data_IF_793323916949
#
_entry.id   IF_793323916949
#
_cell.length_a   1.000
_cell.length_b   1.000
_cell.length_c   1.000
_cell.angle_alpha   90.00
_cell.angle_beta   90.00
_cell.angle_gamma   90.00
#
_symmetry.space_group_name_H-M   'P 1'
#
loop_
_entity.id
_entity.type
_entity.pdbx_description
1 polymer ?
#
# COMPACT_ATOMS: atom_id res chain seq x y z
N UNK A 1 -21.61 7.21 -5.10
CA UNK A 1 -20.28 6.74 -5.94
C UNK A 1 -18.82 6.83 -5.06
N UNK A 2 -18.83 5.67 -4.65
CA UNK A 2 -17.30 5.48 -3.75
C UNK A 2 -16.15 6.19 -4.38
N UNK A 3 -16.01 6.98 -3.41
CA UNK A 3 -14.67 8.03 -4.54
C UNK A 3 -13.11 6.90 -4.67
N UNK A 4 -12.89 6.15 -3.60
CA UNK A 4 -12.10 5.36 -3.32
C UNK A 4 -11.80 4.25 -4.71
N UNK A 5 -12.93 4.16 -4.92
CA UNK A 5 -12.99 2.88 -5.87
C UNK A 5 -12.63 3.71 -7.57
N UNK A 6 -12.99 4.85 -7.18
CA UNK A 6 -13.35 5.12 -8.66
C UNK A 6 -11.40 6.24 -8.55
N UNK A 7 -10.87 6.11 -8.00
CA UNK A 7 -8.95 6.73 -7.70
C UNK A 7 -8.57 5.66 -7.77
N UNK A 8 -8.98 4.34 -7.18
CA UNK A 8 -8.16 2.75 -7.75
C UNK A 8 -7.94 2.28 -9.10
N UNK A 9 -9.33 2.75 -9.56
CA UNK A 9 -9.43 2.20 -11.24
C UNK A 9 -9.07 3.35 -12.21
N UNK A 10 -8.90 5.02 -11.88
CA UNK A 10 -7.90 5.69 -12.48
C UNK A 10 -6.66 5.45 -12.47
N UNK A 11 -6.41 4.33 -10.79
CA UNK A 11 -4.97 4.32 -11.41
C UNK A 11 -4.43 3.38 -11.49
N UNK A 12 -4.84 2.33 -11.77
CA UNK A 12 -4.63 1.07 -12.74
C UNK A 12 -5.23 1.54 -14.13
N UNK A 13 -5.66 2.31 -14.55
CA UNK A 13 -5.95 2.56 -16.22
C UNK A 13 -4.68 3.40 -16.14
N UNK A 14 -3.70 3.86 -15.75
CA UNK A 14 -2.92 5.29 -15.73
C UNK A 14 -3.31 6.45 -16.27
N UNK A 15 -4.65 6.93 -15.93
CA UNK A 15 -5.16 7.87 -16.08
C UNK A 15 -5.90 8.78 -15.37
N UNK A 16 -5.54 10.45 -15.43
CA UNK A 16 -5.58 10.96 -14.32
C UNK A 16 -7.00 11.58 -13.82
N UNK A 17 -7.48 10.94 -12.63
CA UNK A 17 -8.61 11.24 -11.95
C UNK A 17 -9.13 13.18 -12.07
N UNK A 18 -10.16 13.16 -12.38
CA UNK A 18 -10.78 14.34 -11.55
C UNK A 18 -10.27 14.98 -11.10
N UNK A 19 -9.91 16.24 -11.04
CA UNK A 19 -9.70 16.92 -9.76
C UNK A 19 -10.73 17.66 -8.90
N UNK A 20 -11.43 16.71 -8.19
CA UNK A 20 -12.79 17.24 -7.41
C UNK A 20 -12.30 18.54 -6.55
N UNK A 21 -13.11 19.37 -6.40
CA UNK A 21 -12.86 20.38 -5.39
C UNK A 21 -13.51 19.63 -4.26
N UNK A 22 -12.51 19.88 -3.04
CA UNK A 22 -12.51 19.46 -1.49
C UNK A 22 -13.99 19.87 -0.95
N UNK A 23 -14.84 19.52 0.05
CA UNK A 23 -15.64 20.03 0.76
C UNK A 23 -15.62 21.64 1.12
N UNK A 24 -14.01 21.67 1.10
CA UNK A 24 -13.67 22.95 2.52
C UNK A 24 -13.81 23.85 1.00
N UNK A 25 -13.19 23.97 -0.40
CA UNK A 25 -12.75 24.90 -1.85
C UNK A 25 -14.48 24.93 -1.91
N UNK A 26 -15.33 24.05 -1.56
CA UNK A 26 -16.79 24.22 -2.09
C UNK A 26 -17.35 25.44 -1.43
N UNK A 27 -17.26 25.67 0.01
CA UNK A 27 -17.56 26.14 0.93
C UNK A 27 -16.76 27.26 0.91
N UNK A 28 -15.68 27.32 0.92
CA UNK A 28 -15.16 28.86 0.61
C UNK A 28 -15.74 29.51 -0.85
N UNK A 29 -16.05 28.94 -2.15
CA UNK A 29 -16.48 29.57 -3.19
C UNK A 29 -17.53 30.06 -2.44
N UNK A 30 -18.73 29.02 -1.67
CA UNK A 30 -19.89 30.04 -1.20
C UNK A 30 -19.79 31.09 -0.73
N UNK A 31 -18.99 31.19 0.29
CA UNK A 31 -18.80 32.24 1.12
C UNK A 31 -18.27 33.39 0.67
N UNK A 32 -17.65 33.68 -0.37
CA UNK A 32 -16.49 34.88 -1.13
C UNK A 32 -17.65 35.13 -1.74
N UNK A 33 -18.56 34.08 -2.75
CA UNK A 33 -19.70 34.86 -3.53
C UNK A 33 -20.87 35.36 -2.47
N UNK A 34 -21.51 34.94 -1.65
CA UNK A 34 -22.00 35.48 -0.71
C UNK A 34 -21.78 36.49 0.16
N UNK A 35 -20.35 36.77 0.67
CA UNK A 35 -20.34 37.61 0.58
C UNK A 35 -19.60 38.75 -0.20
N UNK A 36 -19.87 38.51 -0.98
CA UNK A 36 -19.89 39.85 -2.50
C UNK A 36 -21.56 40.18 -2.05
N UNK A 37 -22.10 39.22 -2.61
CA UNK A 37 -24.15 39.41 -3.18
C UNK A 37 -24.09 40.35 -1.87
N UNK A 38 -23.81 39.73 -0.57
CA UNK A 38 -24.40 41.18 0.87
C UNK A 38 -23.87 42.03 0.44
N UNK A 39 -23.18 42.97 -0.50
CA UNK A 39 -22.81 44.42 -1.24
C UNK A 39 -21.24 44.89 -0.17
N UNK A 40 -20.90 45.55 -0.87
CA UNK A 40 -19.19 45.72 -0.26
C UNK A 40 -19.48 47.17 0.82
N UNK A 41 -18.54 46.74 1.67
CA UNK A 41 -18.50 47.64 2.86
C UNK A 41 -19.22 46.97 4.38
N UNK A 42 -20.33 46.05 3.80
CA UNK A 42 -21.05 45.54 5.32
C UNK A 42 -19.77 45.05 5.82
N UNK A 43 -20.15 44.82 7.23
CA UNK A 43 -19.19 44.59 8.54
C UNK A 43 -19.49 42.70 7.96
N UNK A 44 -20.66 42.32 7.91
CA UNK A 44 -20.69 40.96 7.65
C UNK A 44 -20.78 40.28 6.39
N UNK A 45 -20.61 40.94 5.36
CA UNK A 45 -19.68 40.57 3.99
C UNK A 45 -18.32 40.25 4.08
N UNK A 46 -17.61 41.43 5.04
CA UNK A 46 -15.94 41.46 4.79
C UNK A 46 -15.89 39.88 5.81
N UNK A 47 -17.04 39.75 6.58
CA UNK A 47 -16.56 38.97 7.59
C UNK A 47 -16.50 37.24 6.69
N UNK A 48 -17.72 37.24 6.17
CA UNK A 48 -17.81 36.43 5.10
C UNK A 48 -16.37 36.15 4.32
N UNK A 49 -16.43 37.29 3.34
CA UNK A 49 -14.79 36.77 2.51
C UNK A 49 -13.26 36.74 3.13
N UNK A 50 -13.68 36.81 4.40
CA UNK A 50 -12.48 36.87 5.48
C UNK A 50 -12.29 34.92 5.58
N UNK A 51 -13.61 34.62 5.94
CA UNK A 51 -13.99 33.33 6.50
C UNK A 51 -13.79 32.71 5.13
N UNK A 52 -14.04 32.74 4.15
CA UNK A 52 -14.50 32.20 2.79
C UNK A 52 -12.20 32.18 2.25
N UNK A 53 -11.43 32.71 2.13
CA UNK A 53 -10.42 33.04 2.11
C UNK A 53 -9.74 32.38 2.56
N UNK A 54 -9.91 31.94 4.54
CA UNK A 54 -9.80 30.77 5.50
C UNK A 54 -9.84 29.67 5.05
N UNK A 55 -10.91 29.28 4.39
CA UNK A 55 -11.38 28.30 4.12
C UNK A 55 -10.53 27.23 2.99
N UNK A 56 -10.84 28.42 1.95
CA UNK A 56 -9.86 27.91 0.57
C UNK A 56 -8.23 27.49 1.05
N UNK A 57 -7.85 28.23 2.24
CA UNK A 57 -6.43 27.86 2.42
C UNK A 57 -6.23 26.65 3.40
N UNK A 58 -7.53 26.65 4.00
CA UNK A 58 -7.53 25.07 4.27
C UNK A 58 -7.65 23.86 3.53
N UNK A 59 -8.69 24.00 2.58
CA UNK A 59 -8.30 23.34 1.15
C UNK A 59 -7.45 23.34 0.61
N UNK A 60 -6.87 23.71 -0.05
CA UNK A 60 -5.53 23.76 -0.08
C UNK A 60 -4.51 22.89 0.49
N UNK A 61 -4.26 23.06 1.59
CA UNK A 61 -3.18 22.37 2.62
C UNK A 61 -4.06 20.88 3.08
N UNK A 62 -5.44 20.71 2.47
CA UNK A 62 -5.97 19.29 2.41
C UNK A 62 -5.79 18.49 1.17
N UNK A 63 -5.23 19.47 -0.17
CA UNK A 63 -5.34 18.63 -0.75
C UNK A 63 -3.52 18.39 -0.71
N UNK A 64 -2.79 19.46 -0.36
CA UNK A 64 -1.31 18.79 -0.38
C UNK A 64 -1.49 17.71 0.61
N UNK A 65 -1.63 17.65 1.40
CA UNK A 65 -1.73 16.87 2.43
C UNK A 65 -2.28 15.21 1.52
N UNK A 66 -3.55 14.96 1.24
CA UNK A 66 -3.73 13.81 0.58
C UNK A 66 -2.48 13.24 -0.60
N UNK A 67 -2.13 14.27 -1.66
CA UNK A 67 -1.48 14.00 -2.61
C UNK A 67 0.47 13.63 -1.71
N UNK A 68 0.71 14.41 -0.93
CA UNK A 68 1.76 13.72 0.10
C UNK A 68 1.89 12.75 0.67
N UNK A 69 0.44 12.25 1.32
CA UNK A 69 0.58 10.74 1.57
C UNK A 69 0.90 10.13 0.29
N UNK A 70 -0.31 10.20 -0.51
CA UNK A 70 0.28 9.01 -1.67
C UNK A 70 1.36 8.80 -2.66
N UNK A 71 1.97 10.00 -2.88
CA UNK A 71 3.27 9.94 -3.19
C UNK A 71 4.54 9.32 -1.96
N UNK A 72 4.39 9.96 -0.75
CA UNK A 72 5.56 9.52 -0.34
C UNK A 72 5.44 8.55 0.77
N UNK A 73 4.13 7.98 1.21
CA UNK A 73 3.43 6.63 1.84
C UNK A 73 3.34 5.57 1.12
N UNK A 74 2.07 5.71 0.26
CA UNK A 74 1.20 4.85 -0.42
C UNK A 74 2.25 4.12 -1.72
N UNK A 75 2.77 5.04 -2.71
CA UNK A 75 3.26 4.33 -3.70
C UNK A 75 4.68 3.86 -3.23
N UNK A 76 5.04 4.15 -2.48
CA UNK A 76 6.33 3.11 -1.58
C UNK A 76 5.85 1.87 -1.24
N UNK A 77 4.81 1.94 -0.33
CA UNK A 77 4.86 0.97 -0.08
C UNK A 77 4.48 -0.33 -1.22
N UNK A 78 3.40 0.12 -1.77
CA UNK A 78 2.63 -0.21 -3.27
C UNK A 78 4.05 -0.66 -4.53
N UNK A 79 4.85 -0.18 -4.12
CA UNK A 79 5.89 -1.04 -5.17
C UNK A 79 6.68 -1.70 -4.57
N UNK A 80 6.90 -1.88 -3.26
CA UNK A 80 7.54 -2.81 -2.06
C UNK A 80 7.23 -4.36 -2.26
N UNK A 81 5.69 -4.29 -2.18
CA UNK A 81 4.51 -5.11 -2.08
C UNK A 81 4.64 -5.95 -3.40
N UNK A 82 4.62 -5.09 -4.54
CA UNK A 82 4.38 -5.57 -6.49
C UNK A 82 5.73 -6.19 -6.27
N UNK A 83 6.54 -5.26 -6.36
CA UNK A 83 8.30 -5.90 -6.46
C UNK A 83 8.81 -6.74 -5.19
N UNK A 84 9.73 -6.53 -4.29
CA UNK A 84 10.38 -7.03 -3.16
C UNK A 84 9.67 -8.19 -2.84
N UNK A 85 8.34 -8.12 -1.87
CA UNK A 85 8.04 -8.88 -1.36
C UNK A 85 7.23 -10.00 -2.05
N UNK A 86 6.78 -10.50 -3.75
CA UNK A 86 6.41 -10.85 -4.19
C UNK A 86 8.18 -11.75 -4.56
N UNK A 87 9.20 -11.35 -4.57
CA UNK A 87 10.25 -11.86 -4.73
C UNK A 87 11.10 -12.90 -3.38
N UNK A 88 11.02 -12.19 -2.10
CA UNK A 88 10.83 -12.78 -0.52
C UNK A 88 9.74 -13.92 -0.88
N UNK A 89 8.59 -13.86 -1.27
CA UNK A 89 7.77 -15.12 -1.41
C UNK A 89 7.99 -16.42 -1.90
N UNK A 90 8.81 -15.69 -3.32
CA UNK A 90 9.10 -16.84 -4.28
C UNK A 90 10.17 -17.95 -3.20
N UNK A 91 11.49 -16.86 -3.09
CA UNK A 91 12.33 -17.23 -1.99
C UNK A 91 11.92 -17.99 -0.99
N UNK A 92 10.88 -17.48 0.37
CA UNK A 92 10.70 -18.59 1.41
C UNK A 92 9.76 -19.68 0.68
N UNK A 93 8.99 -20.16 -0.04
CA UNK A 93 8.07 -21.07 -0.65
C UNK A 93 9.38 -22.29 -1.71
N UNK A 94 10.71 -21.64 -1.83
CA UNK A 94 11.93 -22.42 -2.21
C UNK A 94 12.20 -23.12 -1.16
N UNK A 95 12.84 -22.17 -0.11
CA UNK A 95 13.52 -22.88 1.29
C UNK A 95 12.69 -23.89 2.20
N UNK A 96 11.27 -23.23 2.02
CA UNK A 96 10.39 -24.70 2.96
C UNK A 96 10.29 -26.08 1.59
N UNK A 97 10.32 -25.95 0.14
CA UNK A 97 11.07 -27.21 -0.03
C UNK A 97 12.16 -28.20 -0.46
N UNK A 98 13.38 -26.98 -0.20
CA UNK A 98 14.65 -27.34 -0.33
C UNK A 98 14.95 -28.38 1.42
N UNK A 99 14.08 -27.52 2.45
CA UNK A 99 13.85 -27.92 3.62
C UNK A 99 13.16 -29.45 3.99
N UNK A 100 12.33 -29.62 3.25
CA UNK A 100 11.47 -31.05 3.02
C UNK A 100 12.94 -32.08 2.23
N UNK A 101 13.31 -31.88 1.22
CA UNK A 101 13.94 -32.21 0.22
C UNK A 101 14.91 -32.78 1.20
N UNK A 102 15.60 -31.89 1.72
CA UNK A 102 17.10 -32.31 3.08
C UNK A 102 16.72 -33.16 3.55
N UNK A 103 15.06 -33.29 4.28
CA UNK A 103 15.03 -33.77 5.45
C UNK A 103 14.65 -35.13 4.94
N UNK A 104 14.41 -35.55 3.75
CA UNK A 104 13.93 -36.89 3.43
C UNK A 104 15.47 -37.35 2.93
N UNK A 105 16.36 -36.71 2.20
CA UNK A 105 17.81 -36.73 2.10
C UNK A 105 18.52 -37.48 3.19
N UNK A 106 18.36 -36.88 4.21
CA UNK A 106 18.87 -36.76 5.82
C UNK A 106 18.60 -38.33 6.01
N UNK A 107 17.02 -38.65 6.29
CA UNK A 107 16.29 -39.80 6.39
C UNK A 107 17.19 -41.00 5.82
N UNK A 108 16.69 -40.91 4.38
CA UNK A 108 17.36 -41.99 3.44
C UNK A 108 18.54 -42.30 3.60
N UNK A 109 19.89 -41.47 4.16
CA UNK A 109 21.31 -41.60 4.54
C UNK A 109 21.37 -42.02 5.13
N UNK A 110 20.74 -41.92 6.81
CA UNK A 110 20.38 -42.60 7.98
C UNK A 110 19.96 -44.25 7.57
N UNK A 111 19.05 -44.70 7.17
CA UNK A 111 18.60 -45.94 6.82
C UNK A 111 19.70 -46.85 6.08
N UNK A 112 20.25 -46.06 5.07
CA UNK A 112 21.05 -46.93 4.27
C UNK A 112 22.26 -47.12 5.08
N UNK A 113 22.98 -45.89 5.83
CA UNK A 113 23.48 -46.42 6.99
C UNK A 113 23.67 -47.66 7.74
N UNK A 114 22.31 -48.17 8.78
CA UNK A 114 21.88 -48.54 9.32
C UNK A 114 21.85 -49.99 8.69
N UNK A 115 21.10 -50.01 7.71
CA UNK A 115 21.35 -51.57 6.47
C UNK A 115 22.55 -52.24 6.12
N UNK A 116 23.86 -50.66 6.03
CA UNK A 116 24.48 -51.11 5.90
C UNK A 116 25.62 -51.67 7.01
N UNK A 117 25.39 -51.29 7.98
CA UNK A 117 25.86 -51.77 9.08
C UNK A 117 25.37 -53.16 9.71
N UNK A 118 24.00 -53.40 9.08
CA UNK A 118 23.28 -54.96 9.35
C UNK A 118 24.13 -56.09 8.28
N UNK A 119 23.95 -55.36 7.51
CA UNK A 119 24.68 -56.10 5.69
C UNK A 119 26.24 -56.53 6.29
N UNK A 120 27.01 -55.80 7.13
CA UNK A 120 28.35 -56.12 7.57
C UNK A 120 28.35 -57.02 9.13
N UNK A 121 27.87 -56.71 9.56
CA UNK A 121 27.48 -57.82 10.58
C UNK A 121 27.27 -58.85 10.26
N UNK A 122 26.25 -59.56 9.54
CA UNK A 122 25.61 -60.96 8.56
C UNK A 122 27.03 -61.42 8.34
N UNK A 123 27.84 -60.52 7.15
CA UNK A 123 28.65 -61.05 6.53
C UNK A 123 29.83 -61.71 7.41
N UNK A 124 30.36 -60.99 8.29
CA UNK A 124 30.85 -61.46 9.66
C UNK A 124 30.83 -62.29 10.30
N UNK A 125 29.17 -62.46 10.74
CA UNK A 125 28.52 -63.88 11.29
C UNK A 125 28.82 -65.11 9.77
N UNK A 126 28.51 -64.70 8.89
CA UNK A 126 28.39 -66.04 7.79
C UNK A 126 29.79 -66.69 7.26
N UNK A 127 30.98 -65.85 8.38
CA UNK A 127 33.02 -66.60 8.11
C UNK A 127 33.17 -67.37 8.97
#
# INVERSE_FOLDING_TARGET
KDARIEEFVYEKLERKAPSRLNNQEQLAQYLIDAGNDFGPGTAYGNALINCGETQRRIGGAHRELVQTGAINFLTPLRNFIEGDYKTISKERKLLQNKRLDLDAAKTRLKKARVTEARASVSRWLDK
#
